data_IF_535282942150
#
_entry.id   IF_535282942150
#
_cell.length_a   1.000
_cell.length_b   1.000
_cell.length_c   1.000
_cell.angle_alpha   90.00
_cell.angle_beta   90.00
_cell.angle_gamma   90.00
#
_symmetry.space_group_name_H-M   'P 1'
#
loop_
_entity.id
_entity.type
_entity.pdbx_description
1 polymer ?
#
# COMPACT_ATOMS: atom_id res chain seq x y z
N UNK A 1 16.61 -30.23 -2.28
CA UNK A 1 15.53 -28.85 -2.80
C UNK A 1 15.32 -28.26 -1.70
N UNK A 2 16.59 -26.76 -1.80
CA UNK A 2 16.17 -25.93 -0.84
C UNK A 2 15.08 -24.97 -1.48
N UNK A 3 14.04 -25.08 -0.77
CA UNK A 3 13.29 -23.89 -0.61
C UNK A 3 13.41 -22.36 -0.87
N UNK A 4 13.46 -22.03 -2.16
CA UNK A 4 12.91 -20.58 -2.53
C UNK A 4 11.96 -19.96 -1.79
N UNK A 5 11.89 -18.52 -1.55
CA UNK A 5 12.17 -17.76 -2.13
C UNK A 5 12.87 -16.96 -0.74
N UNK A 6 13.31 -15.84 -1.59
CA UNK A 6 13.93 -14.45 -0.37
C UNK A 6 13.40 -13.68 -0.44
N UNK A 7 12.12 -13.72 0.10
CA UNK A 7 11.07 -12.60 0.22
C UNK A 7 12.45 -11.31 0.81
N UNK A 8 12.35 -10.46 -0.27
CA UNK A 8 13.40 -9.20 0.38
C UNK A 8 12.37 -8.78 1.06
N UNK A 9 12.36 -8.90 2.25
CA UNK A 9 12.01 -7.37 3.28
C UNK A 9 12.51 -6.19 2.86
N UNK A 10 10.78 -5.60 2.11
CA UNK A 10 11.52 -4.26 1.83
C UNK A 10 11.51 -3.58 3.10
N UNK A 11 12.52 -3.21 2.80
CA UNK A 11 12.93 -1.91 4.22
C UNK A 11 11.68 -0.64 4.51
N UNK A 12 10.86 -0.59 5.46
CA UNK A 12 9.96 0.11 5.53
C UNK A 12 10.40 1.99 4.78
N UNK A 13 11.93 2.08 5.13
CA UNK A 13 11.94 3.29 4.81
C UNK A 13 12.05 3.53 3.03
N UNK A 14 12.39 2.47 2.55
CA UNK A 14 12.67 2.16 0.85
C UNK A 14 11.09 2.25 0.34
N UNK A 15 10.05 1.48 1.25
CA UNK A 15 8.72 2.17 0.90
C UNK A 15 8.32 3.41 0.79
N UNK A 16 8.69 4.16 2.24
CA UNK A 16 8.18 5.66 2.29
C UNK A 16 9.02 6.18 0.81
N UNK A 17 10.03 6.17 0.95
CA UNK A 17 11.16 6.71 -0.02
C UNK A 17 10.28 6.50 -1.44
N UNK A 18 9.78 5.25 -1.18
CA UNK A 18 9.54 5.08 -3.08
C UNK A 18 7.95 5.81 -3.35
N UNK A 19 6.64 5.73 -1.72
CA UNK A 19 5.67 6.67 -1.67
C UNK A 19 5.87 8.23 -2.03
N UNK A 20 6.93 8.92 -1.27
CA UNK A 20 6.97 10.16 -1.57
C UNK A 20 7.20 10.39 -3.32
N UNK A 21 8.29 9.69 -3.90
CA UNK A 21 8.51 9.65 -5.41
C UNK A 21 7.24 9.67 -6.18
N UNK A 22 6.48 8.59 -5.89
CA UNK A 22 4.53 8.41 -7.07
C UNK A 22 4.05 9.79 -6.36
N UNK A 23 4.06 10.89 -5.10
CA UNK A 23 3.57 11.75 -4.87
C UNK A 23 4.01 12.98 -6.02
N UNK A 24 5.07 13.36 -6.05
CA UNK A 24 5.89 14.07 -6.67
C UNK A 24 6.03 13.77 -7.80
N UNK A 25 5.76 12.36 -8.68
CA UNK A 25 5.27 12.15 -9.70
C UNK A 25 4.35 12.54 -9.95
N UNK A 26 3.02 12.34 -9.40
CA UNK A 26 1.46 12.65 -10.07
C UNK A 26 1.48 13.95 -10.17
N UNK A 27 2.30 14.70 -9.11
CA UNK A 27 2.35 16.32 -9.39
C UNK A 27 2.89 16.74 -10.87
N UNK A 28 4.09 15.91 -11.15
CA UNK A 28 4.63 16.41 -12.11
C UNK A 28 3.93 16.09 -13.61
N UNK A 29 3.28 15.18 -13.28
CA UNK A 29 1.96 14.50 -14.61
C UNK A 29 0.76 15.21 -14.70
N UNK A 30 0.55 16.10 -13.64
CA UNK A 30 -0.52 16.91 -13.66
C UNK A 30 -0.26 18.32 -14.14
N UNK A 31 0.98 18.67 -13.87
CA UNK A 31 1.76 20.19 -13.67
C UNK A 31 1.54 19.95 -15.58
N UNK A 32 2.09 18.69 -16.03
CA UNK A 32 3.06 18.33 -17.56
C UNK A 32 1.61 18.38 -18.35
N UNK A 33 0.68 17.77 -18.21
CA UNK A 33 0.03 17.68 -18.55
C UNK A 33 -1.22 18.99 -18.97
N UNK A 34 -0.84 20.10 -17.70
CA UNK A 34 -1.79 21.16 -18.36
C UNK A 34 -0.91 22.33 -19.05
N UNK A 35 0.47 21.75 -19.47
CA UNK A 35 1.53 22.99 -20.29
C UNK A 35 1.20 22.14 -21.67
N UNK A 36 0.96 20.77 -21.86
CA UNK A 36 1.37 20.37 -22.83
C UNK A 36 -0.50 20.16 -23.40
N UNK A 37 -1.23 20.88 -22.86
CA UNK A 37 -2.82 20.73 -23.08
C UNK A 37 -3.19 19.37 -23.46
N UNK A 38 -2.94 18.19 -22.84
CA UNK A 38 -3.60 16.73 -22.68
C UNK A 38 -4.99 16.71 -22.49
N UNK A 39 -5.91 15.89 -23.22
CA UNK A 39 -6.80 15.95 -23.15
C UNK A 39 -7.46 15.48 -21.65
N UNK A 40 -8.22 15.81 -21.08
CA UNK A 40 -9.06 15.75 -19.78
C UNK A 40 -9.31 13.89 -19.15
N UNK A 41 -10.04 13.76 -20.23
CA UNK A 41 -10.41 11.88 -20.23
C UNK A 41 -8.97 11.63 -19.97
N UNK A 42 -7.49 11.58 -20.58
CA UNK A 42 -6.29 11.53 -20.10
C UNK A 42 -5.42 11.38 -18.98
N UNK A 43 -5.52 12.73 -18.61
CA UNK A 43 -5.39 13.17 -17.66
C UNK A 43 -6.32 12.52 -16.01
N UNK A 44 -7.16 12.52 -15.85
CA UNK A 44 -8.32 11.73 -14.97
C UNK A 44 -8.00 10.13 -14.64
N UNK A 45 -7.71 9.83 -15.77
CA UNK A 45 -6.96 8.23 -15.85
C UNK A 45 -5.38 7.88 -15.50
N UNK A 46 -5.12 9.10 -15.24
CA UNK A 46 -3.59 8.57 -14.87
C UNK A 46 -3.69 9.02 -13.46
N UNK A 47 -4.52 10.44 -13.30
CA UNK A 47 -4.70 10.72 -12.14
C UNK A 47 -5.01 9.85 -10.79
N UNK A 48 -6.22 8.84 -11.13
CA UNK A 48 -6.73 8.12 -10.82
C UNK A 48 -6.22 6.61 -10.27
N UNK A 49 -5.02 6.33 -11.40
CA UNK A 49 -4.51 5.22 -11.56
C UNK A 49 -3.22 5.46 -10.40
N UNK A 50 -2.42 6.93 -10.51
CA UNK A 50 -1.10 7.44 -9.33
C UNK A 50 -2.47 7.11 -7.95
N UNK A 51 -3.05 7.68 -7.81
CA UNK A 51 -3.66 7.63 -6.82
C UNK A 51 -4.04 6.31 -6.10
N UNK A 52 -4.67 5.46 -6.25
CA UNK A 52 -4.68 3.92 -6.01
C UNK A 52 -3.17 3.71 -5.73
N UNK A 53 -2.45 4.03 -6.69
CA UNK A 53 -0.91 2.90 -6.62
C UNK A 53 -0.56 3.50 -5.30
N UNK A 54 -0.36 5.51 -5.09
CA UNK A 54 0.49 5.46 -3.77
C UNK A 54 -0.99 4.84 -2.65
N UNK A 55 -2.00 4.81 -2.56
CA UNK A 55 -2.85 4.18 -1.45
C UNK A 55 -2.33 2.90 -1.11
N UNK A 56 -2.07 2.02 -2.64
CA UNK A 56 -1.61 0.53 -2.36
C UNK A 56 -0.50 0.53 -2.01
N UNK A 57 0.94 1.42 -1.93
CA UNK A 57 2.17 1.71 -1.77
C UNK A 57 1.88 2.77 0.35
N UNK A 58 0.92 2.95 0.69
CA UNK A 58 0.83 3.58 1.86
C UNK A 58 0.64 2.28 2.95
N UNK A 59 -0.39 1.22 1.93
CA UNK A 59 -0.77 0.42 3.31
C UNK A 59 0.02 -0.54 2.90
N UNK A 60 1.17 -0.97 2.34
CA UNK A 60 2.24 -2.11 2.06
C UNK A 60 3.35 -1.52 3.35
N UNK A 61 3.31 0.09 3.48
CA UNK A 61 4.17 0.67 4.23
C UNK A 61 3.81 0.79 6.00
N UNK A 62 2.33 0.45 5.70
CA UNK A 62 1.45 0.60 6.81
C UNK A 62 2.21 -1.01 7.77
N UNK A 63 1.59 -2.24 6.90
CA UNK A 63 1.74 -3.49 7.14
C UNK A 63 3.12 -3.50 7.46
N UNK A 64 4.11 -3.16 7.30
CA UNK A 64 5.64 -3.16 6.95
C UNK A 64 6.19 -2.60 8.64
N UNK A 65 5.66 -1.59 8.20
CA UNK A 65 5.58 -0.48 9.75
C UNK A 65 5.31 -1.28 11.13
N UNK A 66 4.23 -1.99 10.86
CA UNK A 66 3.61 -3.39 11.83
C UNK A 66 4.39 -4.19 12.56
N UNK A 67 5.26 -5.06 11.22
CA UNK A 67 6.34 -5.67 11.36
C UNK A 67 5.77 -7.16 10.66
N UNK A 68 6.26 -8.38 10.78
CA UNK A 68 5.12 -9.31 11.13
C UNK A 68 4.23 -9.30 11.92
N UNK A 69 2.84 -9.62 10.83
CA UNK A 69 1.85 -9.32 11.96
C UNK A 69 1.78 -10.76 12.76
N UNK A 70 2.55 -11.25 13.23
CA UNK A 70 1.95 -11.74 14.81
C UNK A 70 1.21 -10.62 15.81
N UNK A 71 0.03 -10.00 15.52
CA UNK A 71 -0.87 -10.62 15.99
C UNK A 71 -0.88 -11.64 16.48
N UNK A 72 -0.21 -12.60 17.53
CA UNK A 72 0.26 -13.65 17.69
C UNK A 72 -1.11 -14.05 18.10
N UNK A 73 -1.43 -15.51 18.07
CA UNK A 73 -2.47 -15.98 18.31
C UNK A 73 -3.89 -15.95 19.53
N UNK A 74 -3.43 -14.48 20.36
CA UNK A 74 -4.63 -13.84 21.21
C UNK A 74 -3.60 -12.49 21.23
N UNK A 75 -4.37 -11.36 20.81
CA UNK A 75 -4.16 -9.99 21.41
C UNK A 75 -4.52 -9.87 22.78
N UNK A 76 -4.03 -9.27 23.96
CA UNK A 76 -4.65 -8.93 25.44
C UNK A 76 -5.07 -7.94 25.40
N UNK A 77 -6.67 -7.60 24.76
CA UNK A 77 -7.30 -6.02 25.25
C UNK A 77 -6.86 -5.32 26.96
N UNK A 78 -7.16 -4.29 26.64
CA UNK A 78 -6.91 -3.25 28.38
C UNK A 78 -7.65 -4.04 29.48
N UNK A 79 -8.87 -4.58 28.76
CA UNK A 79 -9.94 -5.04 29.72
C UNK A 79 -9.74 -6.68 30.24
N UNK A 80 -8.70 -7.00 29.61
CA UNK A 80 -8.29 -8.50 30.28
C UNK A 80 -8.87 -9.61 28.82
N UNK A 81 -9.36 -9.25 28.26
CA UNK A 81 -10.66 -9.93 27.26
C UNK A 81 -9.29 -10.46 26.14
N UNK A 82 -9.35 -11.88 26.24
CA UNK A 82 -8.25 -12.53 24.93
C UNK A 82 -9.62 -12.64 23.31
N UNK A 83 -8.94 -11.77 22.51
CA UNK A 83 -9.82 -12.00 20.91
C UNK A 83 -8.62 -12.62 20.39
N UNK A 84 -9.36 -14.19 19.96
CA UNK A 84 -8.77 -15.18 18.86
C UNK A 84 -9.02 -14.35 17.47
N UNK A 85 -8.58 -14.07 16.62
CA UNK A 85 -9.52 -13.93 15.29
C UNK A 85 -9.04 -15.72 15.01
N UNK A 86 -10.26 -16.53 14.49
CA UNK A 86 -10.64 -17.17 13.21
C UNK A 86 -10.62 -17.03 11.81
N UNK A 87 -9.82 -17.50 11.06
CA UNK A 87 -9.40 -16.63 9.29
C UNK A 87 -10.53 -17.51 9.01
N UNK A 88 -11.22 -16.64 8.54
CA UNK A 88 -12.46 -16.58 7.52
C UNK A 88 -12.56 -15.38 6.70
N UNK A 89 -11.86 -15.04 5.82
CA UNK A 89 -11.87 -14.08 5.03
C UNK A 89 -12.65 -15.00 4.01
N UNK A 90 -14.01 -14.41 3.75
CA UNK A 90 -15.17 -14.89 2.26
C UNK A 90 -15.00 -12.93 2.37
N UNK A 91 -14.19 -12.10 1.16
CA UNK A 91 -14.65 -10.82 0.60
C UNK A 91 -13.60 -10.96 -0.43
N UNK A 92 -14.36 -11.33 -1.75
CA UNK A 92 -13.92 -11.28 -2.94
C UNK A 92 -13.75 -9.56 -2.76
N UNK A 93 -12.34 -8.78 -3.08
CA UNK A 93 -12.09 -7.39 -3.26
C UNK A 93 -12.35 -7.58 -5.13
N UNK A 94 -13.97 -7.26 -5.54
CA UNK A 94 -13.83 -6.79 -6.38
C UNK A 94 -14.05 -5.36 -6.70
N UNK A 95 -12.39 -5.09 -7.92
CA UNK A 95 -12.58 -3.95 -8.43
C UNK A 95 -12.43 -3.96 -10.26
#
# INVERSE_FOLDING_TARGET
MKIVDSAQQRNPEQIAKQLNSLVDRLKTDAETAAQEGESFDFVERTVLTSVLEIGCQALDLLLTLQGDGELGNAVQTHDGKTSRRGIQFKGVITV
#
